data_IF_801758088721
#
_entry.id   IF_801758088721
#
_cell.length_a   1.000
_cell.length_b   1.000
_cell.length_c   1.000
_cell.angle_alpha   90.00
_cell.angle_beta   90.00
_cell.angle_gamma   90.00
#
_symmetry.space_group_name_H-M   'P 1'
#
loop_
_entity.id
_entity.type
_entity.pdbx_description
1 polymer ?
#
# COMPACT_ATOMS: atom_id res chain seq x y z
N UNK A 1 -20.66 -5.05 0.72
CA UNK A 1 -20.28 -6.44 1.47
C UNK A 1 -20.11 -7.48 0.03
N UNK A 2 -21.09 -7.48 -0.66
CA UNK A 2 -20.51 -8.25 -1.72
C UNK A 2 -19.83 -8.74 -2.42
N UNK A 3 -18.83 -8.19 -3.20
CA UNK A 3 -17.92 -8.14 -3.68
C UNK A 3 -16.92 -8.39 -2.78
N UNK A 4 -17.34 -7.83 -1.38
CA UNK A 4 -15.79 -8.24 -0.23
C UNK A 4 -16.30 -9.90 0.26
N UNK A 5 -16.91 -10.07 0.32
CA UNK A 5 -17.37 -11.49 -0.19
C UNK A 5 -16.91 -12.90 -0.58
N UNK A 6 -17.14 -12.30 -1.79
CA UNK A 6 -16.57 -12.92 -2.67
C UNK A 6 -15.18 -13.14 -3.10
N UNK A 7 -14.19 -11.87 -2.98
CA UNK A 7 -12.86 -11.80 -2.98
C UNK A 7 -12.45 -12.28 -1.87
N UNK A 8 -12.99 -12.64 -0.22
CA UNK A 8 -12.59 -13.39 0.49
C UNK A 8 -12.22 -14.75 0.23
N UNK A 9 -13.79 -15.44 -0.31
CA UNK A 9 -13.80 -17.08 -0.24
C UNK A 9 -12.66 -17.58 -1.15
N UNK A 10 -12.35 -16.13 -2.21
CA UNK A 10 -11.16 -16.39 -3.63
C UNK A 10 -10.22 -16.02 -2.80
N UNK A 11 -9.64 -15.71 -1.93
CA UNK A 11 -8.18 -15.44 -1.21
C UNK A 11 -7.75 -14.13 -2.41
N UNK A 12 -8.33 -13.23 -2.79
CA UNK A 12 -8.37 -12.78 -4.17
C UNK A 12 -7.35 -11.41 -3.53
N UNK A 13 -6.52 -11.25 -4.54
CA UNK A 13 -5.81 -9.67 -4.43
C UNK A 13 -7.00 -8.89 -4.50
N UNK A 14 -6.81 -7.89 -4.20
CA UNK A 14 -6.97 -6.65 -4.36
C UNK A 14 -6.38 -5.09 -4.39
N UNK A 15 -5.85 -5.03 -6.10
CA UNK A 15 -4.85 -3.84 -5.94
C UNK A 15 -5.75 -2.59 -6.11
N UNK A 16 -5.48 -1.82 -4.91
CA UNK A 16 -5.89 -0.44 -5.00
C UNK A 16 -5.06 0.64 -5.54
N UNK A 17 -5.28 1.34 -6.61
CA UNK A 17 -5.07 2.32 -7.36
C UNK A 17 -5.71 3.75 -7.56
N UNK A 18 -5.23 4.53 -7.16
CA UNK A 18 -6.09 6.10 -7.27
C UNK A 18 -6.48 6.48 -8.87
N UNK A 19 -7.05 6.78 -8.93
CA UNK A 19 -8.11 7.50 -10.12
C UNK A 19 -8.53 9.02 -10.14
N UNK A 20 -9.33 9.01 -9.32
CA UNK A 20 -9.73 10.68 -9.01
C UNK A 20 -9.32 10.91 -8.07
N UNK A 21 -9.25 11.84 -7.57
CA UNK A 21 -8.76 12.16 -6.17
C UNK A 21 -9.73 12.53 -5.54
N UNK A 22 -10.48 12.69 -4.37
CA UNK A 22 -10.68 13.52 -3.62
C UNK A 22 -10.55 15.03 -3.34
N UNK A 23 -11.14 16.49 -4.05
CA UNK A 23 -10.60 17.31 -4.55
C UNK A 23 -9.87 17.80 -5.63
N UNK A 24 -10.34 16.80 -6.66
CA UNK A 24 -8.86 16.96 -7.74
C UNK A 24 -9.57 18.26 -8.58
N UNK A 25 -10.19 19.14 -8.30
CA UNK A 25 -10.53 20.44 -8.88
C UNK A 25 -9.84 21.39 -8.01
N UNK A 26 -9.03 21.13 -6.99
CA UNK A 26 -8.06 21.86 -6.33
C UNK A 26 -6.72 21.42 -6.75
N UNK A 27 -6.57 21.00 -7.92
CA UNK A 27 -5.29 20.10 -8.31
C UNK A 27 -5.32 20.32 -9.82
N UNK A 28 -5.92 21.45 -10.55
CA UNK A 28 -5.88 21.18 -11.83
C UNK A 28 -4.55 22.29 -12.69
N UNK A 29 -4.28 22.51 -11.67
CA UNK A 29 -2.58 23.45 -12.32
C UNK A 29 -1.25 22.34 -11.41
N UNK A 30 -0.02 22.41 -12.46
CA UNK A 30 1.11 21.57 -11.84
C UNK A 30 1.41 20.19 -11.99
N UNK A 31 0.02 19.58 -12.25
CA UNK A 31 0.10 17.98 -12.54
C UNK A 31 -0.22 17.50 -10.46
N UNK A 32 -0.71 18.26 -10.26
CA UNK A 32 -0.80 18.31 -8.62
C UNK A 32 -1.35 16.84 -8.49
N UNK A 33 -2.51 16.52 -9.45
CA UNK A 33 -3.08 15.31 -9.07
C UNK A 33 -2.57 13.74 -9.18
N UNK A 34 -1.15 13.69 -9.82
CA UNK A 34 -0.64 13.05 -9.72
C UNK A 34 1.22 12.63 -8.88
N UNK A 35 0.90 14.11 -8.88
CA UNK A 35 2.30 14.57 -7.87
C UNK A 35 2.07 14.26 -6.30
N UNK A 36 0.46 14.41 -6.07
CA UNK A 36 0.55 14.14 -4.52
C UNK A 36 -1.27 13.64 -4.66
N UNK A 37 -2.44 13.94 -5.32
CA UNK A 37 -3.48 13.51 -5.30
C UNK A 37 -3.42 12.12 -4.97
N UNK A 38 -2.68 11.16 -5.79
CA UNK A 38 -2.77 10.08 -6.05
C UNK A 38 -2.15 9.09 -4.94
N UNK A 39 -1.54 10.25 -4.17
CA UNK A 39 -0.56 9.56 -3.03
C UNK A 39 -1.70 9.69 -1.60
N UNK A 40 -2.62 10.35 -1.63
CA UNK A 40 -3.37 10.79 -0.70
C UNK A 40 -4.81 10.46 -0.74
N UNK A 41 -5.12 9.57 -1.93
CA UNK A 41 -6.12 9.14 -2.36
C UNK A 41 -6.18 7.26 -1.71
N UNK A 42 -5.04 7.08 -2.12
CA UNK A 42 -4.66 5.65 -2.09
C UNK A 42 -4.83 5.24 -0.46
N UNK A 43 -4.04 6.51 0.55
CA UNK A 43 -4.30 6.91 2.05
C UNK A 43 -5.46 6.19 2.61
N UNK A 44 -6.02 7.44 2.01
CA UNK A 44 -7.17 7.60 2.11
C UNK A 44 -8.47 6.15 2.32
N UNK A 45 -8.05 5.84 0.87
CA UNK A 45 -8.79 4.90 0.47
C UNK A 45 -8.90 3.97 1.71
N UNK A 46 -7.07 3.25 1.79
CA UNK A 46 -6.77 2.43 2.52
C UNK A 46 -7.06 2.47 3.78
N UNK A 47 -6.83 3.67 4.55
CA UNK A 47 -7.35 3.81 5.85
C UNK A 47 -8.99 3.86 6.13
N UNK A 48 -9.90 3.97 5.43
CA UNK A 48 -10.97 4.08 5.22
C UNK A 48 -11.48 2.39 5.47
N UNK A 49 -10.96 1.70 4.29
CA UNK A 49 -11.04 -0.12 4.37
C UNK A 49 -10.81 -0.43 5.70
N UNK A 50 -9.42 0.37 6.48
CA UNK A 50 -9.24 -0.78 7.76
C UNK A 50 -10.74 0.00 8.75
N UNK A 51 -10.94 1.22 9.15
CA UNK A 51 -11.71 1.71 9.93
C UNK A 51 -13.08 1.03 9.58
N UNK A 52 -13.25 0.95 8.62
CA UNK A 52 -14.46 0.24 8.41
C UNK A 52 -14.51 -0.93 8.75
N UNK A 53 -13.55 -1.84 9.13
CA UNK A 53 -13.42 -3.36 9.61
C UNK A 53 -13.22 -4.23 8.32
N UNK A 54 -12.90 -3.68 7.23
CA UNK A 54 -13.23 -4.80 6.11
C UNK A 54 -12.08 -5.60 6.20
N UNK A 55 -10.46 -5.85 6.38
CA UNK A 55 -9.58 -6.64 6.73
C UNK A 55 -10.22 -7.32 8.14
N UNK A 56 -10.73 -6.89 8.85
CA UNK A 56 -10.52 -7.70 9.62
C UNK A 56 -12.42 -8.58 9.83
N UNK A 57 -13.12 -8.29 8.78
CA UNK A 57 -14.28 -9.07 8.55
C UNK A 57 -13.69 -10.06 7.12
N UNK A 58 -12.90 -9.65 6.59
CA UNK A 58 -12.15 -10.53 5.24
C UNK A 58 -11.34 -10.49 5.22
N UNK A 59 -10.93 -11.50 5.87
CA UNK A 59 -9.49 -11.64 6.59
C UNK A 59 -8.45 -12.24 5.18
N UNK A 60 -9.21 -13.06 4.30
CA UNK A 60 -8.32 -13.82 3.19
C UNK A 60 -8.19 -12.64 2.28
N UNK A 61 -8.59 -11.91 2.26
CA UNK A 61 -8.63 -10.93 1.37
C UNK A 61 -7.15 -10.13 1.13
N UNK A 62 -5.81 -10.49 0.19
CA UNK A 62 -4.84 -9.61 0.11
C UNK A 62 -4.91 -7.78 -0.58
N UNK A 63 -4.72 -7.44 0.11
CA UNK A 63 -4.73 -5.86 -0.14
C UNK A 63 -3.28 -5.68 -1.00
N UNK A 64 -3.29 -4.86 -2.10
CA UNK A 64 -2.06 -4.25 -2.67
C UNK A 64 -2.30 -2.84 -2.62
N UNK A 65 -1.19 -1.99 -2.22
CA UNK A 65 -1.41 -0.13 -2.37
C UNK A 65 -0.17 -0.08 -3.63
N UNK A 66 -0.74 1.11 -4.20
CA UNK A 66 -0.04 1.96 -5.04
C UNK A 66 0.72 3.10 -4.58
N UNK A 67 2.01 3.08 -5.44
CA UNK A 67 2.22 4.09 -5.17
C UNK A 67 3.18 4.23 -3.56
N UNK A 68 3.61 3.16 -3.07
CA UNK A 68 4.07 2.50 -1.87
C UNK A 68 2.99 3.26 -0.62
N UNK A 69 1.93 2.75 -1.18
CA UNK A 69 0.31 2.88 -0.43
C UNK A 69 0.48 3.92 0.14
N UNK A 70 1.00 5.44 -0.71
CA UNK A 70 0.97 6.45 -0.46
C UNK A 70 1.34 7.05 0.68
N UNK A 71 0.75 7.92 1.70
CA UNK A 71 1.39 8.16 3.09
C UNK A 71 1.30 7.29 3.89
N UNK A 72 0.83 5.92 3.92
CA UNK A 72 0.70 5.35 5.07
C UNK A 72 1.53 4.93 6.00
N UNK A 73 2.89 4.26 5.32
CA UNK A 73 4.23 4.59 6.70
C UNK A 73 4.77 5.35 6.93
N UNK A 74 4.36 6.86 6.46
CA UNK A 74 4.44 8.08 7.62
C UNK A 74 3.50 8.03 8.22
N UNK A 75 2.00 7.68 8.20
CA UNK A 75 0.97 8.19 9.32
C UNK A 75 0.58 7.24 10.24
N UNK A 76 1.28 5.71 9.99
CA UNK A 76 0.97 4.69 10.82
C UNK A 76 0.26 5.32 11.92
N UNK A 77 1.61 5.34 12.90
CA UNK A 77 1.55 5.68 14.45
C UNK A 77 0.78 6.50 14.81
N UNK A 78 0.32 7.69 14.11
CA UNK A 78 -0.52 8.86 13.65
C UNK A 78 -1.90 8.08 14.26
N UNK A 79 -2.27 7.11 13.01
CA UNK A 79 -3.06 6.65 12.83
C UNK A 79 -3.91 5.71 14.50
N UNK A 80 -3.09 4.79 14.91
CA UNK A 80 -2.52 4.59 16.05
C UNK A 80 -3.44 5.15 16.71
N UNK A 81 -2.47 6.23 17.55
CA UNK A 81 -2.78 7.37 18.34
C UNK A 81 -4.52 7.81 18.47
N UNK A 82 -4.32 8.14 16.87
CA UNK A 82 -5.73 8.50 17.01
C UNK A 82 -7.42 7.28 17.58
N UNK A 83 -7.00 6.50 16.94
CA UNK A 83 -7.46 5.03 17.26
C UNK A 83 -7.96 4.80 19.24
N UNK A 84 -7.03 5.28 19.43
CA UNK A 84 -6.74 5.29 21.04
C UNK A 84 -7.48 6.60 21.62
N UNK A 85 -7.39 7.41 20.89
CA UNK A 85 -7.74 9.55 21.28
C UNK A 85 -9.26 9.39 20.60
N UNK A 86 -9.91 8.60 19.43
CA UNK A 86 -11.34 8.65 19.55
C UNK A 86 -12.22 7.54 19.19
N UNK A 87 -13.24 7.58 19.99
CA UNK A 87 -13.93 6.29 19.80
C UNK A 87 -15.15 6.04 18.63
N UNK A 88 -15.15 7.09 18.12
CA UNK A 88 -15.68 6.51 16.56
C UNK A 88 -14.34 6.04 15.36
N UNK A 89 -12.66 6.52 15.79
CA UNK A 89 -12.71 5.38 15.25
C UNK A 89 -11.89 3.87 15.58
N UNK A 90 -12.56 3.53 16.30
CA UNK A 90 -12.58 2.00 16.73
C UNK A 90 -14.08 1.38 16.93
N UNK A 91 -15.37 2.04 16.51
CA UNK A 91 -16.50 1.37 16.23
C UNK A 91 -16.58 0.04 15.35
N UNK A 92 -15.74 -0.31 14.16
CA UNK A 92 -15.38 -1.65 13.62
C UNK A 92 -14.23 -2.33 13.64
N UNK A 93 -13.40 -1.76 14.49
CA UNK A 93 -12.10 -2.64 14.69
C UNK A 93 -11.49 -2.80 16.01
N UNK A 94 -11.00 -4.05 16.03
CA UNK A 94 -10.50 -4.28 17.79
C UNK A 94 -9.32 -4.52 17.98
N UNK A 95 -7.86 -3.71 16.89
CA UNK A 95 -6.81 -3.46 17.04
C UNK A 95 -6.59 -2.38 16.46
N UNK A 96 -5.18 -2.03 16.98
CA UNK A 96 -4.83 -0.45 16.08
C UNK A 96 -4.28 -0.49 14.66
N UNK A 97 -4.85 0.42 13.88
CA UNK A 97 -4.81 0.16 12.43
C UNK A 97 -3.77 -0.19 11.91
N UNK A 98 -2.43 0.13 12.41
CA UNK A 98 -1.12 -0.36 12.05
C UNK A 98 -1.20 -2.13 12.16
N UNK A 99 -1.65 -2.89 13.10
CA UNK A 99 -1.90 -3.92 13.27
C UNK A 99 -2.81 -5.00 11.79
N UNK A 100 -3.60 -4.28 10.74
CA UNK A 100 -4.07 -4.54 9.76
C UNK A 100 -3.24 -4.27 8.97
N UNK A 101 -2.88 -2.66 8.56
CA UNK A 101 -1.81 -2.47 7.64
C UNK A 101 -0.76 -2.80 7.39
N UNK A 102 -0.06 -3.46 7.95
CA UNK A 102 1.32 -4.09 8.32
C UNK A 102 0.89 -5.40 7.66
N UNK A 103 -0.13 -6.04 7.44
CA UNK A 103 -0.31 -7.03 6.51
C UNK A 103 -0.55 -6.45 4.90
N UNK A 104 -0.69 -5.35 4.66
CA UNK A 104 -0.94 -4.81 3.46
C UNK A 104 0.66 -5.22 2.54
N UNK A 105 0.68 -5.32 0.73
CA UNK A 105 1.23 -5.19 -0.19
C UNK A 105 1.75 -3.64 -0.53
N UNK A 106 2.60 -3.19 -0.80
CA UNK A 106 3.35 -2.33 -0.98
C UNK A 106 4.47 -2.14 -2.41
N UNK A 107 4.18 -1.29 -3.26
CA UNK A 107 4.43 -1.50 -4.33
C UNK A 107 5.59 -0.34 -4.20
N UNK A 108 7.16 -0.73 -5.21
CA UNK A 108 7.98 -0.01 -5.02
C UNK A 108 7.74 1.23 -5.81
N UNK A 109 6.74 1.99 -6.09
CA UNK A 109 6.58 3.10 -7.23
C UNK A 109 6.85 4.59 -6.46
N UNK A 110 8.10 4.56 -5.55
CA UNK A 110 8.02 5.76 -5.35
C UNK A 110 9.79 6.09 -5.40
N UNK A 111 10.24 5.35 -5.85
CA UNK A 111 12.45 4.87 -6.32
C UNK A 111 12.64 5.49 -5.14
N UNK A 112 12.42 6.23 -4.20
CA UNK A 112 13.44 6.88 -3.39
C UNK A 112 13.98 6.03 -2.22
N UNK A 113 14.82 5.28 -1.99
CA UNK A 113 15.74 4.53 -1.19
C UNK A 113 15.48 4.54 0.20
N UNK A 114 15.20 6.07 0.96
CA UNK A 114 15.21 6.30 2.11
C UNK A 114 13.07 5.61 2.38
N UNK A 115 11.84 6.61 1.55
CA UNK A 115 11.07 5.68 1.61
C UNK A 115 10.69 4.60 1.66
N UNK A 116 11.57 3.76 0.93
CA UNK A 116 11.38 2.35 0.55
C UNK A 116 11.66 1.58 1.88
N UNK A 117 12.97 1.70 2.59
CA UNK A 117 12.94 1.33 3.77
C UNK A 117 11.99 1.66 5.04
N UNK A 118 11.62 2.72 5.10
CA UNK A 118 10.34 3.09 5.92
C UNK A 118 9.40 2.06 5.54
N UNK A 119 9.18 1.81 4.66
CA UNK A 119 7.93 1.37 4.27
C UNK A 119 8.25 -0.42 4.58
N UNK A 120 9.47 -0.74 4.65
CA UNK A 120 10.15 -2.04 4.74
C UNK A 120 10.12 -2.25 6.10
N UNK A 121 10.89 -1.35 7.24
CA UNK A 121 10.86 -1.24 8.48
C UNK A 121 9.51 -1.43 9.06
N UNK A 122 8.26 -0.71 8.37
CA UNK A 122 6.60 -0.66 8.69
C UNK A 122 6.47 -1.99 8.57
N UNK A 123 6.51 -2.11 7.21
CA UNK A 123 5.52 -3.94 6.84
C UNK A 123 6.31 -5.12 6.42
N UNK A 124 8.10 -5.27 6.75
CA UNK A 124 8.67 -5.93 6.51
C UNK A 124 8.77 -6.40 5.01
N UNK A 125 9.96 -7.18 4.90
CA UNK A 125 10.27 -7.02 3.10
C UNK A 125 9.20 -8.01 2.31
N UNK A 126 8.99 -8.78 3.10
CA UNK A 126 7.91 -9.32 2.35
C UNK A 126 6.57 -9.43 2.17
N UNK A 127 6.37 -8.33 2.24
CA UNK A 127 5.04 -7.00 2.20
C UNK A 127 5.61 -6.36 1.18
N UNK A 128 6.67 -6.48 0.65
CA UNK A 128 6.80 -5.33 -0.60
C UNK A 128 6.86 -5.83 -2.41
N UNK A 129 6.15 -5.15 -3.11
CA UNK A 129 6.27 -5.98 -4.43
C UNK A 129 6.73 -4.81 -5.41
N UNK A 130 7.90 -5.56 -6.55
CA UNK A 130 8.75 -4.03 -7.24
C UNK A 130 7.48 -3.76 -8.39
N UNK A 131 7.28 -2.56 -8.81
CA UNK A 131 6.16 -1.79 -9.25
C UNK A 131 7.38 -0.52 -10.05
N UNK A 132 7.01 -0.35 -11.52
CA UNK A 132 7.55 0.47 -11.91
C UNK A 132 6.65 1.91 -12.62
N UNK A 133 5.05 1.80 -12.10
CA UNK A 133 4.47 2.64 -13.17
C UNK A 133 4.66 2.95 -14.09
N UNK A 134 5.01 1.75 -15.03
CA UNK A 134 4.96 1.47 -16.35
C UNK A 134 3.26 1.51 -17.23
N UNK A 135 3.17 1.95 -18.21
CA UNK A 135 3.59 3.15 -19.23
C UNK A 135 3.39 4.49 -18.37
N UNK A 136 3.13 5.08 -17.52
CA UNK A 136 3.20 6.03 -17.46
C UNK A 136 4.14 7.02 -16.85
N UNK A 137 4.41 8.46 -17.31
CA UNK A 137 4.87 9.35 -17.58
C UNK A 137 6.24 9.54 -16.98
N UNK A 138 5.93 9.28 -15.73
CA UNK A 138 6.77 8.91 -14.52
C UNK A 138 6.85 7.32 -14.12
N UNK A 139 6.88 6.44 -14.68
CA UNK A 139 6.91 4.98 -14.48
C UNK A 139 8.08 5.02 -15.27
N UNK A 140 9.36 4.06 -14.32
CA UNK A 140 10.56 3.59 -14.86
C UNK A 140 10.92 2.15 -14.41
N UNK A 141 11.10 1.19 -15.34
CA UNK A 141 11.89 0.45 -14.88
C UNK A 141 13.37 -0.08 -14.57
N UNK A 142 13.94 0.89 -15.11
CA UNK A 142 15.21 1.02 -14.89
C UNK A 142 15.50 1.45 -13.65
N UNK A 143 14.80 2.70 -12.98
CA UNK A 143 15.19 3.40 -11.73
C UNK A 143 14.16 2.35 -10.78
N UNK A 144 13.45 1.73 -10.93
CA UNK A 144 13.05 0.93 -10.12
C UNK A 144 13.59 -0.39 -9.49
N UNK A 145 14.68 -1.16 -10.27
CA UNK A 145 15.65 -2.24 -10.27
C UNK A 145 16.65 -1.29 -9.54
N UNK A 146 17.21 -0.05 -9.81
CA UNK A 146 18.53 0.66 -8.98
C UNK A 146 17.90 0.83 -7.59
N UNK A 147 16.94 1.55 -7.26
CA UNK A 147 16.03 1.81 -6.04
C UNK A 147 16.08 0.76 -5.45
N UNK A 148 15.39 -0.70 -6.05
CA UNK A 148 15.40 -1.51 -5.04
C UNK A 148 16.99 -2.44 -4.35
N UNK A 149 17.63 -2.24 -5.76
CA UNK A 149 19.28 -2.65 -5.17
C UNK A 149 19.91 -2.02 -4.69
N UNK A 150 19.80 -0.41 -4.54
CA UNK A 150 20.41 0.60 -3.64
C UNK A 150 19.74 1.18 -2.70
N UNK A 151 18.73 -0.19 -2.17
CA UNK A 151 18.78 -0.71 -0.08
C UNK A 151 19.52 -1.81 0.15
N UNK A 152 20.62 -2.23 -0.81
CA UNK A 152 21.72 -2.77 0.04
C UNK A 152 21.18 -4.34 0.81
N UNK A 153 19.65 -4.83 0.56
CA UNK A 153 19.50 -5.82 0.87
C UNK A 153 20.46 -7.03 0.90
N UNK A 154 20.19 -8.08 1.34
CA UNK A 154 20.63 -9.46 0.97
C UNK A 154 20.26 -9.67 -0.68
N UNK A 155 20.72 -11.00 -1.27
CA UNK A 155 20.50 -11.68 -2.20
C UNK A 155 18.81 -12.37 -2.54
N UNK A 156 18.24 -12.79 -1.12
CA UNK A 156 17.15 -13.38 -0.30
C UNK A 156 15.93 -12.66 -0.41
N UNK A 157 16.33 -10.87 0.25
CA UNK A 157 15.32 -10.39 0.36
C UNK A 157 15.24 -9.34 -1.04
N UNK A 158 16.76 -9.56 -1.39
CA UNK A 158 15.86 -8.32 -2.74
C UNK A 158 14.87 -9.49 -3.68
N UNK A 159 16.00 -10.84 -3.61
CA UNK A 159 14.65 -11.23 -5.18
C UNK A 159 13.15 -11.39 -4.36
N UNK A 160 12.96 -11.40 -3.20
CA UNK A 160 11.89 -11.62 -2.76
C UNK A 160 10.49 -10.51 -3.49
N UNK A 161 11.62 -9.00 -3.49
CA UNK A 161 10.92 -7.83 -3.78
C UNK A 161 10.48 -7.86 -4.85
N UNK A 162 11.87 -8.33 -5.91
CA UNK A 162 11.57 -8.34 -7.50
C UNK A 162 10.66 -9.52 -8.17
N UNK A 163 9.76 -10.52 -7.69
CA UNK A 163 9.26 -11.02 -7.98
C UNK A 163 8.61 -12.32 -7.19
N UNK A 164 9.69 -12.60 -5.82
CA UNK A 164 8.77 -13.84 -4.91
C UNK A 164 7.91 -13.53 -4.00
N UNK A 165 7.83 -12.43 -3.70
CA UNK A 165 6.43 -11.97 -3.26
C UNK A 165 5.30 -12.16 -4.22
N UNK A 166 5.47 -11.54 -5.51
CA UNK A 166 4.40 -11.40 -6.23
C UNK A 166 3.86 -12.78 -6.59
N UNK A 167 5.04 -13.64 -6.43
CA UNK A 167 4.56 -15.06 -7.03
C UNK A 167 3.38 -15.50 -5.59
N UNK A 168 4.22 -15.78 -4.59
CA UNK A 168 3.25 -15.96 -3.55
C UNK A 168 2.24 -15.61 -3.32
N UNK A 169 1.73 -14.17 -3.21
CA UNK A 169 0.62 -13.39 -3.02
C UNK A 169 -0.36 -13.84 -4.41
N UNK A 170 0.16 -14.06 -5.32
CA UNK A 170 -0.56 -14.76 -6.78
C UNK A 170 -0.96 -15.90 -6.90
N UNK A 171 -0.27 -16.77 -5.86
CA UNK A 171 -0.30 -18.46 -5.69
C UNK A 171 0.47 -18.66 -6.87
N UNK A 172 1.27 -18.16 -7.43
CA UNK A 172 2.08 -18.75 -8.70
C UNK A 172 3.39 -19.48 -8.32
N UNK A 173 3.34 -20.85 -7.95
CA UNK A 173 4.40 -21.45 -8.16
C UNK A 173 5.83 -21.99 -9.36
#
# INVERSE_FOLDING_TARGET
WPIYEVANDHHAVMYIHPTYPLGVEAMTQYMLMPMVGFLFDTTLAATHLVLAGVPERFPNIKWALAHLGGTIPYLVERLDRCFHAYEVSRQHISRPPSEYLKHFYYDTVNFDPTALRLAIEFAGVDQILAGSDYPHLIGDLGKMQESIRGLGLDAEDEAKIFGGNAKRVLGLE
#
